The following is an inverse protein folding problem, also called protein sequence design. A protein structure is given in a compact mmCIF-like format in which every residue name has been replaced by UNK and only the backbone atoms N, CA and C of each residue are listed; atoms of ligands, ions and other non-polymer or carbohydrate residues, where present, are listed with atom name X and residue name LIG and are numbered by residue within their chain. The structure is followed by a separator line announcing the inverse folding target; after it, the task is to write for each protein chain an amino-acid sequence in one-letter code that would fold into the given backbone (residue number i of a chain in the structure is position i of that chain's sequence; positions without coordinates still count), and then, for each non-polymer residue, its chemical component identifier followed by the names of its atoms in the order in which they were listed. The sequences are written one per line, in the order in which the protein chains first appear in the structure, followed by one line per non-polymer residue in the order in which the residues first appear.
data_IF_108606907585
#
_entry.id   IF_108606907585
#
_cell.length_a   1.000
_cell.length_b   1.000
_cell.length_c   1.000
_cell.angle_alpha   90.00
_cell.angle_beta   90.00
_cell.angle_gamma   90.00
#
_symmetry.space_group_name_H-M   'P 1'
#
loop_
_entity.id
_entity.type
_entity.pdbx_description
1 polymer ?
#
# COMPACT_ATOMS: atom_id res chain seq x y z
N UNK A 1 20.35 5.72 4.26
CA UNK A 1 18.99 5.64 4.25
C UNK A 1 18.79 4.61 5.61
N UNK A 2 17.14 5.47 6.30
CA UNK A 2 16.74 4.90 7.50
C UNK A 2 15.62 3.72 6.83
N UNK A 3 15.05 3.66 5.61
CA UNK A 3 13.46 3.04 5.27
C UNK A 3 13.86 3.41 3.89
N UNK A 4 13.08 2.72 2.77
CA UNK A 4 12.84 2.75 1.55
C UNK A 4 11.46 2.03 1.32
N UNK A 5 10.61 2.53 0.77
CA UNK A 5 8.99 2.61 0.63
C UNK A 5 9.18 2.59 -1.35
N UNK A 6 9.50 1.65 -1.80
CA UNK A 6 9.20 1.80 -3.14
C UNK A 6 10.17 2.42 -4.03
N UNK A 7 10.00 3.93 -4.76
CA UNK A 7 10.84 5.12 -4.95
C UNK A 7 11.42 5.84 -3.79
N UNK A 8 10.57 5.66 -3.06
CA UNK A 8 10.19 7.02 -1.96
C UNK A 8 11.61 6.38 -0.67
N UNK A 9 12.62 7.07 -0.03
CA UNK A 9 13.83 6.82 0.60
C UNK A 9 13.23 7.40 1.85
N UNK A 10 13.40 7.09 3.03
CA UNK A 10 13.27 8.17 4.33
C UNK A 10 14.49 8.24 4.75
N UNK A 11 15.30 9.21 4.91
CA UNK A 11 16.36 9.60 4.92
C UNK A 11 16.45 10.69 6.56
N UNK A 12 17.27 10.99 7.46
CA UNK A 12 17.66 11.76 8.30
C UNK A 12 17.03 13.30 7.33
N UNK A 13 17.35 13.63 6.35
CA UNK A 13 17.20 14.57 5.62
C UNK A 13 16.60 14.05 4.21
N UNK A 14 15.74 14.84 3.25
CA UNK A 14 14.72 15.75 3.87
C UNK A 14 13.43 15.17 4.40
N UNK A 15 13.47 13.74 4.21
CA UNK A 15 12.32 12.50 4.74
C UNK A 15 12.55 12.02 6.01
N UNK A 16 12.57 12.72 7.15
CA UNK A 16 13.16 11.71 7.97
C UNK A 16 11.72 10.64 8.41
N UNK A 17 12.21 9.73 9.00
CA UNK A 17 11.17 8.15 9.50
C UNK A 17 11.50 8.50 10.89
N UNK A 18 10.64 9.33 11.56
CA UNK A 18 10.92 9.10 12.85
C UNK A 18 10.88 8.14 13.80
N UNK A 19 9.89 7.28 13.84
CA UNK A 19 9.49 5.94 14.07
C UNK A 19 8.63 4.71 12.88
N UNK A 20 8.43 3.48 13.65
CA UNK A 20 7.11 2.74 12.96
C UNK A 20 6.96 2.14 13.37
N UNK A 21 4.98 1.72 13.84
CA UNK A 21 4.91 0.63 14.30
C UNK A 21 4.53 -1.00 13.54
N UNK A 22 4.30 -1.86 14.23
CA UNK A 22 4.32 -3.33 13.47
C UNK A 22 3.10 -3.66 14.28
N UNK A 23 2.31 -4.21 13.22
CA UNK A 23 0.89 -4.96 14.22
C UNK A 23 0.94 -6.10 13.11
N UNK A 24 0.69 -7.30 13.85
CA UNK A 24 0.42 -8.53 12.90
C UNK A 24 -0.48 -9.34 13.56
N UNK A 25 -1.66 -9.59 13.17
CA UNK A 25 -3.27 -10.06 13.57
C UNK A 25 -3.01 -11.67 12.94
N UNK A 26 -3.26 -12.57 14.15
CA UNK A 26 -3.75 -13.96 13.50
C UNK A 26 -5.26 -14.38 14.23
N UNK A 27 -6.30 -14.34 12.86
CA UNK A 27 -7.48 -14.82 13.08
C UNK A 27 -7.38 -16.23 13.24
N UNK A 28 -8.51 -16.18 14.49
CA UNK A 28 -9.06 -17.68 15.13
C UNK A 28 -10.58 -18.00 14.98
N UNK A 29 -10.70 -18.78 14.47
CA UNK A 29 -11.84 -19.23 14.57
C UNK A 29 -12.64 -19.66 16.18
N UNK A 30 -13.92 -19.04 16.68
CA UNK A 30 -14.72 -20.13 17.70
C UNK A 30 -15.32 -20.88 17.55
N UNK A 31 -15.29 -21.99 18.00
CA UNK A 31 -16.61 -23.13 18.44
C UNK A 31 -17.30 -22.63 19.50
N UNK A 32 -18.42 -22.34 19.42
CA UNK A 32 -19.14 -22.40 20.44
C UNK A 32 -19.41 -23.82 20.96
N UNK A 33 -19.20 -24.33 21.80
CA UNK A 33 -19.22 -25.68 23.14
C UNK A 33 -20.44 -25.10 24.37
N UNK A 34 -21.15 -25.83 24.34
CA UNK A 34 -21.90 -25.91 25.53
C UNK A 34 -21.60 -25.90 27.08
N UNK A 35 -21.15 -25.27 27.94
CA UNK A 35 -20.37 -25.43 29.29
C UNK A 35 -18.83 -25.47 29.34
N UNK A 36 -18.45 -24.52 28.34
CA UNK A 36 -17.18 -25.07 27.86
C UNK A 36 -16.49 -24.05 27.57
N UNK A 37 -15.22 -23.37 27.55
CA UNK A 37 -14.73 -22.75 27.00
C UNK A 37 -14.45 -22.85 25.24
N UNK A 38 -15.01 -22.07 24.47
CA UNK A 38 -14.60 -22.69 23.19
C UNK A 38 -13.41 -22.52 22.80
N UNK A 39 -13.40 -23.59 22.02
CA UNK A 39 -11.80 -23.92 21.33
C UNK A 39 -11.53 -23.01 20.17
N UNK A 40 -10.59 -22.63 20.03
CA UNK A 40 -10.08 -21.58 19.00
C UNK A 40 -9.24 -22.73 18.08
N UNK A 41 -10.07 -22.19 16.42
CA UNK A 41 -8.83 -22.97 15.75
C UNK A 41 -8.38 -21.49 14.51
N UNK A 42 -6.74 -22.13 14.27
CA UNK A 42 -6.60 -21.21 13.45
C UNK A 42 -6.76 -21.15 11.91
N UNK A 43 -6.65 -20.01 12.18
CA UNK A 43 -7.58 -19.82 10.40
C UNK A 43 -6.53 -19.62 9.36
N UNK A 44 -5.40 -19.03 9.70
CA UNK A 44 -4.33 -18.55 8.47
C UNK A 44 -3.79 -17.34 8.66
N UNK A 45 -2.18 -16.77 8.40
CA UNK A 45 -1.63 -15.56 8.64
C UNK A 45 -3.15 -14.49 8.82
N UNK A 46 -3.29 -13.50 9.40
CA UNK A 46 -4.10 -12.21 9.51
C UNK A 46 -3.33 -10.89 8.51
N UNK A 47 -3.85 -10.16 8.81
CA UNK A 47 -2.88 -8.57 8.24
C UNK A 47 -1.94 -8.27 9.04
N UNK A 48 -1.07 -7.94 8.37
CA UNK A 48 0.06 -7.05 9.24
C UNK A 48 0.20 -5.70 8.29
N UNK A 49 0.38 -5.12 9.35
CA UNK A 49 0.29 -3.97 9.43
C UNK A 49 1.67 -2.77 9.65
N UNK A 50 2.07 -2.15 8.65
CA UNK A 50 3.14 -0.60 9.37
C UNK A 50 2.65 0.29 8.96
N UNK A 51 2.49 1.11 10.57
CA UNK A 51 2.81 2.94 10.68
C UNK A 51 3.70 3.23 10.43
N UNK A 52 4.56 3.83 9.53
CA UNK A 52 5.26 4.29 9.49
C UNK A 52 5.39 6.19 9.47
N UNK A 53 5.68 7.05 10.73
CA UNK A 53 5.93 7.92 10.90
C UNK A 53 6.85 8.82 10.29
N UNK A 54 7.01 10.13 10.38
CA UNK A 54 8.12 10.68 9.08
C UNK A 54 7.25 12.27 9.44
N UNK A 55 8.90 12.88 9.41
CA UNK A 55 8.45 14.59 9.85
C UNK A 55 9.30 15.16 8.28
N UNK A 56 9.06 16.59 7.95
CA UNK A 56 9.21 17.11 6.95
C UNK A 56 9.91 18.16 7.29
N UNK A 57 10.64 19.08 7.13
CA UNK A 57 10.89 20.95 7.54
C UNK A 57 11.15 21.25 5.60
N UNK A 58 9.84 21.70 5.27
CA UNK A 58 9.87 22.38 3.63
C UNK A 58 10.25 23.22 3.75
N UNK A 59 10.22 24.45 5.02
CA UNK A 59 11.42 25.66 4.70
C UNK A 59 12.63 25.55 4.58
N UNK A 60 13.00 24.25 4.84
CA UNK A 60 14.70 24.31 5.76
C UNK A 60 15.51 22.58 4.89
N UNK A 61 14.61 22.00 4.70
CA UNK A 61 15.49 20.80 3.50
C UNK A 61 14.63 19.83 2.15
N UNK A 62 13.67 21.23 2.30
CA UNK A 62 12.48 20.38 1.04
C UNK A 62 11.79 18.89 1.41
N UNK A 63 11.56 18.29 0.31
CA UNK A 63 10.87 17.04 0.82
C UNK A 63 9.69 17.12 0.59
N UNK A 64 8.92 18.62 -0.16
CA UNK A 64 7.60 18.50 -0.90
C UNK A 64 7.31 17.62 -2.10
N UNK A 65 8.64 17.81 -2.73
CA UNK A 65 8.67 16.38 -4.00
C UNK A 65 8.11 15.04 -3.66
N UNK A 66 8.78 14.57 -2.60
CA UNK A 66 8.75 13.14 -2.14
C UNK A 66 7.22 13.10 -1.71
N UNK A 67 7.24 13.70 -0.61
CA UNK A 67 5.34 13.84 -0.12
C UNK A 67 4.33 13.60 -1.61
N UNK A 68 4.41 14.63 -2.78
CA UNK A 68 3.85 13.89 -3.93
C UNK A 68 3.96 12.89 -4.50
N UNK A 69 5.44 12.21 -4.61
CA UNK A 69 5.88 11.02 -4.85
C UNK A 69 4.94 9.58 -4.26
N UNK A 70 4.77 10.30 -3.37
CA UNK A 70 4.01 9.01 -1.57
C UNK A 70 2.89 9.21 -2.15
N UNK A 71 1.99 9.98 -2.66
CA UNK A 71 0.73 10.25 -2.73
C UNK A 71 -0.01 9.72 -4.49
N UNK A 72 1.50 9.89 -4.93
CA UNK A 72 1.50 9.06 -6.40
C UNK A 72 1.43 7.94 -6.15
N UNK A 73 2.18 7.14 -5.61
CA UNK A 73 2.67 5.93 -5.11
C UNK A 73 0.87 5.48 -4.37
N UNK A 74 0.67 5.83 -3.55
CA UNK A 74 -0.79 5.69 -3.15
C UNK A 74 -1.96 5.55 -4.01
N UNK A 75 -1.94 6.48 -4.88
CA UNK A 75 -2.94 6.83 -5.94
C UNK A 75 -3.06 6.21 -7.05
N UNK A 76 -1.58 5.23 -7.53
CA UNK A 76 -1.60 4.25 -8.80
C UNK A 76 -2.48 2.88 -7.71
N UNK A 77 -2.17 2.90 -6.52
CA UNK A 77 -2.63 1.68 -5.93
C UNK A 77 -1.57 0.36 -6.20
N UNK A 78 -0.46 0.56 -7.22
CA UNK A 78 0.21 -0.76 -6.88
C UNK A 78 1.06 -0.92 -5.65
N UNK A 79 1.46 -2.28 -5.31
CA UNK A 79 2.17 -2.74 -4.64
C UNK A 79 3.33 -1.65 -4.21
N UNK A 80 4.01 -1.92 -3.38
CA UNK A 80 5.30 -1.12 -3.11
C UNK A 80 6.25 -2.15 -2.38
N UNK A 81 7.59 -1.95 -2.78
CA UNK A 81 8.35 -2.76 -1.95
C UNK A 81 9.23 -2.18 -0.52
N UNK A 82 9.13 -2.73 0.56
CA UNK A 82 9.31 -2.42 1.65
C UNK A 82 10.62 -2.45 2.56
N UNK A 83 11.38 -1.73 2.50
CA UNK A 83 12.98 -1.95 2.71
C UNK A 83 13.26 -1.31 4.33
N UNK A 84 13.72 -2.29 5.34
CA UNK A 84 14.39 -1.22 6.32
C UNK A 84 16.03 -1.05 6.21
N UNK A 85 16.80 -0.05 6.44
CA UNK A 85 17.87 0.49 6.65
C UNK A 85 19.10 -0.29 6.53
N UNK A 86 18.50 -1.31 7.68
CA UNK A 86 19.53 -2.49 8.08
C UNK A 86 19.78 -3.77 6.90
N UNK A 87 18.38 -3.60 5.98
CA UNK A 87 18.49 -4.63 4.47
C UNK A 87 17.96 -5.28 4.75
N UNK A 88 17.03 -5.44 5.93
CA UNK A 88 15.78 -5.94 6.48
C UNK A 88 14.41 -5.93 5.27
N UNK A 89 14.51 -6.90 4.49
CA UNK A 89 12.97 -6.98 3.53
C UNK A 89 11.84 -7.33 4.04
N UNK A 90 10.92 -6.11 4.18
CA UNK A 90 9.73 -6.52 4.82
C UNK A 90 8.05 -6.66 3.97
N UNK A 91 9.18 -6.78 2.44
CA UNK A 91 8.17 -7.41 1.43
C UNK A 91 7.34 -6.48 0.81
N UNK A 92 6.46 -7.10 -0.16
CA UNK A 92 5.09 -6.34 -0.89
C UNK A 92 4.23 -5.93 -0.01
N UNK A 93 4.07 -4.44 0.26
CA UNK A 93 2.89 -3.43 1.06
C UNK A 93 1.96 -2.75 -0.29
N UNK A 94 0.75 -2.55 0.37
CA UNK A 94 -0.25 -1.57 -0.46
C UNK A 94 -0.19 -0.29 1.09
N UNK A 95 -0.20 0.95 0.17
CA UNK A 95 -0.06 1.78 0.71
C UNK A 95 -1.64 2.46 1.29
N UNK A 96 -2.20 1.99 2.45
CA UNK A 96 -3.82 1.96 2.76
C UNK A 96 -4.43 3.59 2.92
N UNK A 97 -3.63 4.21 3.63
CA UNK A 97 -3.39 6.00 4.03
C UNK A 97 -2.05 6.14 4.53
N UNK A 98 -2.42 7.84 3.89
CA UNK A 98 -1.21 8.60 4.34
C UNK A 98 -2.30 10.11 4.88
N UNK A 99 -1.62 10.31 5.89
CA UNK A 99 -2.41 11.78 7.04
C UNK A 99 -1.05 12.78 7.08
N UNK A 100 -1.53 13.61 6.87
CA UNK A 100 -0.85 14.83 6.86
C UNK A 100 -0.98 15.87 7.85
N UNK A 101 -0.27 16.65 9.03
CA UNK A 101 -0.55 17.61 9.88
C UNK A 101 0.58 18.49 9.43
N UNK A 102 0.58 19.56 9.07
CA UNK A 102 1.25 20.76 9.03
C UNK A 102 0.91 21.64 10.33
N UNK A 103 2.09 22.00 10.55
CA UNK A 103 2.33 23.50 11.83
C UNK A 103 3.08 24.04 11.41
N UNK A 104 2.39 25.22 12.40
CA UNK A 104 3.50 26.62 11.91
C UNK A 104 3.29 27.01 10.32
N UNK A 105 1.97 27.61 9.89
CA UNK A 105 2.09 27.73 8.28
C UNK A 105 2.70 29.18 8.58
N UNK A 106 2.98 28.89 7.05
CA UNK A 106 3.96 30.67 6.88
C UNK A 106 2.55 31.41 6.01
N UNK A 107 2.92 32.58 5.48
CA UNK A 107 1.76 33.37 4.60
C UNK A 107 1.36 32.73 3.79
N UNK A 108 1.66 31.51 2.93
CA UNK A 108 1.28 31.41 1.70
C UNK A 108 0.39 29.65 2.15
N UNK A 109 0.07 29.31 3.15
CA UNK A 109 -0.08 28.07 3.95
C UNK A 109 0.40 26.88 3.81
N UNK A 110 1.91 27.14 3.68
CA UNK A 110 2.99 26.31 4.03
C UNK A 110 3.28 26.24 5.01
N UNK A 111 2.91 24.72 5.77
CA UNK A 111 3.58 24.31 6.71
C UNK A 111 5.27 24.00 6.96
N UNK A 112 5.37 24.40 8.16
CA UNK A 112 7.40 24.86 8.39
C UNK A 112 7.51 23.34 9.33
N UNK A 113 6.84 22.50 9.93
CA UNK A 113 6.61 21.11 10.03
C UNK A 113 5.63 20.48 9.73
N UNK A 114 5.94 19.24 8.96
CA UNK A 114 5.01 19.02 8.08
C UNK A 114 4.92 17.05 9.09
N UNK A 115 4.16 16.30 9.65
CA UNK A 115 4.29 15.26 10.31
C UNK A 115 3.35 14.46 8.94
N UNK A 116 3.92 13.19 8.90
CA UNK A 116 3.09 12.16 7.87
C UNK A 116 3.16 11.15 8.54
N UNK A 117 2.11 10.51 8.72
CA UNK A 117 1.53 9.07 9.05
C UNK A 117 1.70 8.61 8.11
N UNK A 118 1.77 7.14 7.43
CA UNK A 118 1.55 6.41 6.37
C UNK A 118 1.34 4.96 7.28
N UNK A 119 0.13 4.43 6.44
CA UNK A 119 -0.43 3.11 6.96
C UNK A 119 -0.18 2.01 5.68
N UNK A 120 0.71 1.06 5.83
CA UNK A 120 0.75 0.14 4.92
C UNK A 120 0.73 -0.91 4.97
N UNK A 121 0.01 -2.00 4.42
CA UNK A 121 -0.57 -2.96 4.67
C UNK A 121 -0.01 -4.39 3.68
N UNK A 122 0.68 -5.66 4.29
CA UNK A 122 1.05 -6.57 3.49
C UNK A 122 0.07 -7.24 2.55
N UNK A 123 0.63 -7.08 1.16
CA UNK A 123 0.44 -7.71 0.22
C UNK A 123 1.03 -9.07 -0.76
N UNK A 124 0.46 -9.53 -1.52
CA UNK A 124 1.30 -10.20 -2.55
C UNK A 124 2.20 -9.44 -3.64
N UNK A 125 3.02 -10.29 -3.90
CA UNK A 125 4.34 -9.24 -4.60
C UNK A 125 2.89 -9.21 -6.00
N UNK A 126 3.18 -8.23 -6.68
CA UNK A 126 1.93 -7.37 -8.19
C UNK A 126 2.38 -8.76 -8.89
N UNK A 127 1.23 -9.31 -9.10
CA UNK A 127 0.87 -9.89 -10.68
C UNK A 127 1.16 -9.19 -11.81
N UNK A 128 2.30 -9.30 -12.64
CA UNK A 128 2.39 -8.52 -14.02
C UNK A 128 1.15 -8.82 -14.36
N UNK A 129 -0.11 -7.33 -14.54
CA UNK A 129 -0.79 -7.55 -15.29
C UNK A 129 -2.02 -8.35 -15.94
N UNK A 130 -1.94 -9.64 -14.45
CA UNK A 130 -3.32 -10.55 -15.01
C UNK A 130 -4.59 -10.29 -14.74
N UNK A 131 -3.95 -9.60 -13.33
CA UNK A 131 -5.23 -9.38 -12.53
C UNK A 131 -6.20 -8.29 -13.36
N UNK A 132 -5.76 -7.06 -13.94
CA UNK A 132 -6.12 -6.55 -14.44
C UNK A 132 -6.79 -6.95 -15.80
N UNK A 133 -6.10 -8.14 -16.43
CA UNK A 133 -6.18 -8.38 -18.01
C UNK A 133 -7.23 -9.19 -17.91
N UNK A 134 -7.77 -9.77 -16.69
CA UNK A 134 -9.02 -11.03 -16.64
C UNK A 134 -10.37 -9.98 -16.38
N UNK A 135 -10.15 -9.31 -15.74
CA UNK A 135 -11.22 -7.95 -15.53
C UNK A 135 -11.57 -7.19 -16.81
N UNK A 136 -10.52 -6.56 -17.17
CA UNK A 136 -10.51 -5.78 -18.63
C UNK A 136 -10.33 -6.65 -20.05
N UNK A 137 -10.41 -7.94 -19.90
CA UNK A 137 -10.18 -9.12 -21.00
C UNK A 137 -11.52 -9.81 -21.13
N UNK A 138 -11.73 -10.12 -19.90
CA UNK A 138 -13.17 -10.99 -19.56
C UNK A 138 -14.40 -10.78 -19.72
N UNK A 139 -14.84 -9.29 -20.17
CA UNK A 139 -16.35 -8.45 -20.17
C UNK A 139 -16.02 -8.50 -22.37
N UNK A 140 -14.74 -8.11 -22.67
CA UNK A 140 -14.73 -7.66 -24.09
C UNK A 140 -14.49 -8.52 -25.03
N UNK A 141 -13.19 -9.45 -24.77
CA UNK A 141 -12.67 -10.64 -25.58
C UNK A 141 -13.83 -11.30 -25.94
N UNK A 142 -14.99 -11.87 -24.90
CA UNK A 142 -15.61 -13.27 -24.99
C UNK A 142 -16.94 -12.71 -26.01
N UNK A 143 -17.30 -11.52 -26.35
CA UNK A 143 -18.49 -11.17 -26.85
C UNK A 143 -17.66 -10.50 -28.09
N UNK A 144 -16.33 -10.49 -28.96
CA UNK A 144 -15.98 -10.56 -30.38
C UNK A 144 -15.50 -11.98 -30.62
N UNK A 145 -15.45 -12.77 -29.85
CA UNK A 145 -15.38 -13.72 -30.23
C UNK A 145 -16.51 -14.64 -31.07
N UNK A 146 -17.43 -14.53 -30.29
CA UNK A 146 -18.66 -15.04 -31.09
C UNK A 146 -19.60 -14.65 -31.88
N UNK A 147 -18.98 -12.92 -31.99
CA UNK A 147 -19.64 -12.72 -33.52
C UNK A 147 -18.85 -12.99 -34.72
N UNK A 148 -17.61 -13.35 -34.83
CA UNK A 148 -16.64 -13.59 -35.65
C UNK A 148 -16.67 -14.93 -36.35
N UNK A 149 -16.81 -15.99 -35.45
CA UNK A 149 -17.38 -17.20 -35.77
C UNK A 149 -18.68 -17.53 -36.35
N UNK A 150 -19.80 -16.45 -36.01
CA UNK A 150 -21.11 -16.44 -36.48
C UNK A 150 -21.08 -15.57 -38.11
N UNK A 151 -20.21 -14.70 -38.22
CA UNK A 151 -19.95 -14.38 -39.50
C UNK A 151 -19.62 -15.13 -40.46
N UNK A 152 -18.54 -16.34 -40.39
CA UNK A 152 -17.70 -17.09 -41.30
C UNK A 152 -19.17 -18.38 -41.33
N UNK A 153 -20.01 -18.22 -40.55
CA UNK A 153 -20.77 -19.22 -40.81
C UNK A 153 -21.98 -18.99 -41.65
N UNK A 154 -22.00 -17.28 -42.23
CA UNK A 154 -23.42 -17.49 -42.98
C UNK A 154 -22.72 -16.88 -44.65
N UNK A 155 -21.14 -17.49 -45.02
CA UNK A 155 -20.68 -17.14 -45.76
C UNK A 155 -20.31 -18.09 -46.80
N UNK A 156 -20.93 -19.76 -46.27
CA UNK A 156 -20.62 -20.80 -47.18
C UNK A 156 -21.78 -20.97 -47.76
#
# INVERSE_FOLDING_TARGET
MLMKLGPIAFEIYPFNATGYSHSHETPFAEKPVVGARPPLEWVGDGAETWTIQARLFPAKFGGVGDLQKLYQARASGKPQYLVRGDGKAMGWVAIESVSEKSTYLDAKGVGQIVDVDISVKRTGKPSDGSFFSIMSGGIGGAALGFVSSAVNAIRR
#
